data_IF_322318103112
#
_entry.id   IF_322318103112
#
_cell.length_a   1.000
_cell.length_b   1.000
_cell.length_c   1.000
_cell.angle_alpha   90.00
_cell.angle_beta   90.00
_cell.angle_gamma   90.00
#
_symmetry.space_group_name_H-M   'P 1'
#
loop_
_entity.id
_entity.type
_entity.pdbx_description
1 polymer ?
#
# COMPACT_ATOMS: atom_id res chain seq x y z
N UNK A 1 21.79 10.43 -3.72
CA UNK A 1 22.43 11.50 -2.86
C UNK A 1 22.30 12.54 -3.59
N UNK A 2 21.96 13.09 -5.13
CA UNK A 2 22.08 13.93 -5.16
C UNK A 2 20.59 14.36 -5.97
N UNK A 3 19.79 15.27 -6.14
CA UNK A 3 18.35 15.56 -7.59
C UNK A 3 19.22 17.16 -8.01
N UNK A 4 18.35 17.41 -9.16
CA UNK A 4 18.26 18.58 -9.71
C UNK A 4 16.74 18.68 -9.85
N UNK A 5 16.39 19.99 -9.79
CA UNK A 5 15.18 20.11 -10.03
C UNK A 5 14.83 21.49 -11.15
N UNK A 6 14.40 21.09 -11.97
CA UNK A 6 14.61 21.45 -13.82
C UNK A 6 13.11 22.48 -13.68
N UNK A 7 13.00 23.79 -13.68
CA UNK A 7 11.08 24.25 -14.11
C UNK A 7 11.77 25.90 -14.32
N UNK A 8 10.67 26.81 -14.34
CA UNK A 8 10.85 27.89 -14.99
C UNK A 8 10.29 29.24 -13.75
N UNK A 9 10.55 29.98 -13.51
CA UNK A 9 10.21 31.25 -12.47
C UNK A 9 9.18 32.08 -13.05
N UNK A 10 9.36 32.32 -14.39
CA UNK A 10 8.70 33.37 -15.43
C UNK A 10 7.41 32.62 -16.33
N UNK A 11 7.45 31.11 -16.50
CA UNK A 11 6.30 30.56 -17.40
C UNK A 11 4.54 30.88 -16.60
N UNK A 12 3.96 31.90 -17.87
CA UNK A 12 2.47 32.03 -17.45
C UNK A 12 1.73 31.03 -18.08
N UNK A 13 2.22 30.25 -18.96
CA UNK A 13 1.65 28.88 -19.50
C UNK A 13 1.16 28.02 -18.18
N UNK A 14 -0.44 27.82 -18.01
CA UNK A 14 -0.46 26.49 -17.47
C UNK A 14 -0.50 25.08 -17.76
N UNK A 15 0.45 25.22 -18.88
CA UNK A 15 -0.30 23.94 -19.49
C UNK A 15 -0.02 22.52 -18.71
N UNK A 16 -0.97 22.24 -18.25
CA UNK A 16 -0.22 20.46 -17.73
C UNK A 16 0.48 20.47 -16.18
N UNK A 17 0.30 21.48 -15.29
CA UNK A 17 1.41 21.54 -14.52
C UNK A 17 2.03 22.13 -14.17
N UNK A 18 2.59 23.08 -15.64
CA UNK A 18 3.62 24.04 -15.48
C UNK A 18 3.65 25.14 -14.58
N UNK A 19 4.16 25.30 -13.79
CA UNK A 19 4.09 27.12 -12.81
C UNK A 19 5.06 27.08 -12.12
N UNK A 20 5.36 28.60 -12.33
CA UNK A 20 5.96 29.09 -11.24
C UNK A 20 5.73 28.77 -10.01
N UNK A 21 4.28 28.95 -9.16
CA UNK A 21 4.37 28.15 -7.89
C UNK A 21 4.07 26.65 -7.31
N UNK A 22 4.04 25.93 -8.16
CA UNK A 22 3.88 24.74 -8.22
C UNK A 22 5.54 24.30 -8.19
N UNK A 23 6.48 24.62 -9.05
CA UNK A 23 8.32 24.54 -9.15
C UNK A 23 8.55 25.00 -7.59
N UNK A 24 8.10 26.25 -7.07
CA UNK A 24 8.18 26.50 -5.54
C UNK A 24 8.22 25.41 -4.61
N UNK A 25 6.91 25.05 -4.72
CA UNK A 25 6.14 24.00 -3.67
C UNK A 25 7.36 23.35 -3.84
N UNK A 26 7.48 22.00 -5.14
CA UNK A 26 8.55 21.30 -5.31
C UNK A 26 9.70 21.14 -4.59
N UNK A 27 10.54 22.28 -4.84
CA UNK A 27 12.06 22.82 -4.19
C UNK A 27 11.33 22.97 -2.82
N UNK A 28 10.56 23.45 -2.21
CA UNK A 28 10.49 23.57 -0.88
C UNK A 28 10.29 22.30 -0.42
N UNK A 29 9.38 21.32 -0.85
CA UNK A 29 9.40 19.98 0.02
C UNK A 29 10.31 19.16 -0.09
N UNK A 30 11.47 19.37 -1.30
CA UNK A 30 12.53 18.98 -1.40
C UNK A 30 13.63 19.23 -0.42
N UNK A 31 13.99 20.23 -0.40
CA UNK A 31 14.92 21.11 0.90
C UNK A 31 14.18 20.74 2.35
N UNK A 32 12.88 20.35 2.38
CA UNK A 32 12.30 20.32 3.66
C UNK A 32 12.55 18.85 3.81
N UNK A 33 12.61 18.29 3.01
CA UNK A 33 12.29 16.75 3.34
C UNK A 33 13.65 15.50 2.68
N UNK A 34 14.32 16.22 1.78
CA UNK A 34 14.91 15.38 1.40
C UNK A 34 16.37 15.10 1.85
N UNK A 35 17.17 13.96 2.42
CA UNK A 35 18.10 14.24 2.72
C UNK A 35 19.75 14.70 2.43
N UNK A 36 19.45 14.33 0.92
CA UNK A 36 20.51 14.52 -0.10
C UNK A 36 20.81 15.86 -0.66
N UNK A 37 21.94 16.30 -1.62
CA UNK A 37 21.56 17.38 -1.99
C UNK A 37 20.67 17.90 -2.87
N UNK A 38 20.28 18.93 -3.32
CA UNK A 38 19.17 19.42 -4.16
C UNK A 38 19.93 20.88 -4.94
N UNK A 39 19.89 20.60 -6.40
CA UNK A 39 20.29 21.29 -6.98
C UNK A 39 18.87 22.12 -7.85
N UNK A 40 19.32 23.27 -8.45
CA UNK A 40 17.73 24.10 -8.63
C UNK A 40 18.36 24.67 -10.29
N UNK A 41 17.85 24.02 -11.03
CA UNK A 41 17.52 25.15 -12.62
C UNK A 41 16.86 25.18 -13.23
N UNK A 42 16.36 26.99 -13.37
CA UNK A 42 15.74 27.48 -13.76
C UNK A 42 16.08 27.81 -14.93
N UNK A 43 15.15 27.38 -15.93
CA UNK A 43 15.73 27.56 -17.45
C UNK A 43 15.63 29.76 -17.91
N UNK A 44 15.02 30.35 -16.99
CA UNK A 44 14.87 31.41 -17.13
C UNK A 44 16.10 32.11 -16.91
N UNK A 45 16.63 32.05 -16.01
CA UNK A 45 18.10 31.85 -15.09
C UNK A 45 19.75 31.96 -16.49
N UNK A 46 20.50 32.30 -16.38
CA UNK A 46 21.76 31.97 -17.37
C UNK A 46 22.25 30.49 -16.40
N UNK A 47 22.92 29.92 -17.60
CA UNK A 47 23.10 28.41 -17.34
C UNK A 47 24.33 28.22 -16.34
N UNK A 48 25.17 29.14 -16.54
CA UNK A 48 26.51 29.23 -15.99
C UNK A 48 26.13 29.45 -14.55
N UNK A 49 25.23 29.95 -14.22
CA UNK A 49 24.53 30.29 -12.63
C UNK A 49 23.61 28.74 -12.12
N UNK A 50 23.76 27.78 -12.88
CA UNK A 50 23.40 26.68 -12.25
C UNK A 50 23.81 25.40 -12.73
N UNK A 51 23.57 25.19 -14.07
CA UNK A 51 24.47 23.65 -14.27
C UNK A 51 26.21 23.74 -14.54
N UNK A 52 26.69 24.98 -14.52
CA UNK A 52 28.26 24.91 -14.39
C UNK A 52 28.40 25.08 -12.85
N UNK A 53 27.79 25.13 -11.69
CA UNK A 53 28.14 25.15 -10.36
C UNK A 53 27.84 24.21 -9.99
N UNK A 54 27.25 22.88 -10.77
CA UNK A 54 27.22 21.71 -10.27
C UNK A 54 28.52 21.16 -9.24
N UNK A 55 28.80 20.44 -8.22
CA UNK A 55 29.85 19.84 -7.34
C UNK A 55 29.56 18.31 -7.60
N UNK A 56 28.51 18.10 -8.48
CA UNK A 56 28.96 16.44 -8.78
C UNK A 56 27.82 16.16 -9.89
N UNK A 57 27.84 15.11 -10.55
CA UNK A 57 26.59 14.71 -11.67
C UNK A 57 25.44 14.41 -10.61
N UNK A 58 24.55 15.12 -10.89
CA UNK A 58 23.05 14.53 -10.09
C UNK A 58 22.26 13.36 -10.48
N UNK A 59 22.24 12.28 -9.83
CA UNK A 59 21.39 10.85 -9.67
C UNK A 59 20.25 10.49 -10.12
N UNK A 60 19.28 11.98 -9.91
CA UNK A 60 17.96 11.96 -11.08
C UNK A 60 17.82 13.77 -10.93
N UNK A 61 17.01 14.07 -12.26
CA UNK A 61 16.15 15.15 -12.52
C UNK A 61 14.90 14.79 -12.33
N UNK A 62 14.27 15.74 -11.75
CA UNK A 62 12.90 16.25 -11.58
C UNK A 62 12.37 17.51 -12.82
N UNK A 63 11.48 16.94 -13.68
CA UNK A 63 11.46 17.86 -14.61
C UNK A 63 10.09 18.60 -15.02
N UNK A 64 9.16 19.58 -14.64
CA UNK A 64 8.04 20.53 -14.14
C UNK A 64 8.43 21.43 -15.09
N UNK A 65 8.56 21.28 -16.42
CA UNK A 65 8.23 22.14 -17.72
C UNK A 65 7.20 21.89 -18.65
N UNK A 66 6.91 22.81 -19.89
CA UNK A 66 6.39 22.19 -20.75
C UNK A 66 6.78 21.13 -21.39
N UNK A 67 6.19 20.48 -22.28
CA UNK A 67 6.96 19.48 -23.22
C UNK A 67 7.85 19.54 -23.98
N UNK A 68 8.08 20.21 -25.03
CA UNK A 68 8.93 20.64 -25.94
C UNK A 68 10.17 21.36 -24.72
N UNK A 69 10.43 22.18 -24.15
CA UNK A 69 11.31 22.70 -22.87
C UNK A 69 11.80 21.44 -22.39
N UNK A 70 10.67 20.76 -21.78
CA UNK A 70 11.55 18.97 -21.05
C UNK A 70 12.19 18.69 -21.74
N UNK A 71 11.66 18.14 -23.02
CA UNK A 71 12.61 17.80 -23.97
C UNK A 71 14.61 18.29 -24.01
N UNK A 72 14.17 19.04 -24.51
CA UNK A 72 15.75 20.11 -24.75
C UNK A 72 16.64 19.80 -23.07
N UNK A 73 16.32 20.25 -21.97
CA UNK A 73 16.69 19.93 -20.72
C UNK A 73 16.93 18.69 -20.04
N UNK A 74 16.06 17.76 -20.66
CA UNK A 74 16.49 16.26 -20.32
C UNK A 74 17.50 15.78 -21.28
N UNK A 75 18.15 16.45 -22.86
CA UNK A 75 18.90 16.03 -23.29
C UNK A 75 20.09 16.62 -22.88
N UNK A 76 20.24 18.20 -22.58
CA UNK A 76 21.33 18.14 -21.72
C UNK A 76 21.92 17.92 -20.71
N UNK A 77 20.49 17.32 -19.55
CA UNK A 77 20.97 16.53 -18.48
C UNK A 77 21.51 14.96 -19.04
N UNK A 78 21.19 14.73 -19.86
CA UNK A 78 21.49 13.11 -20.39
C UNK A 78 23.18 13.15 -21.05
N UNK A 79 23.24 14.46 -21.37
CA UNK A 79 24.40 14.62 -22.15
C UNK A 79 25.64 14.98 -20.87
N UNK A 80 25.37 15.48 -19.48
CA UNK A 80 26.06 15.68 -18.39
C UNK A 80 26.05 14.17 -17.50
N UNK A 81 25.24 13.30 -17.97
CA UNK A 81 25.05 11.82 -17.34
C UNK A 81 24.20 11.70 -16.43
N UNK A 82 23.11 12.62 -16.68
CA UNK A 82 22.29 12.02 -15.61
C UNK A 82 21.57 11.02 -16.42
N UNK A 83 21.50 9.77 -14.80
CA UNK A 83 20.55 8.80 -15.52
C UNK A 83 19.27 8.33 -15.55
N UNK A 84 18.83 9.37 -14.51
CA UNK A 84 17.31 9.51 -14.20
C UNK A 84 16.42 10.43 -14.03
N UNK A 85 15.07 10.06 -14.46
CA UNK A 85 14.21 11.15 -15.27
C UNK A 85 13.02 11.32 -14.41
N UNK A 86 12.02 12.08 -13.63
CA UNK A 86 10.29 12.28 -13.45
C UNK A 86 10.20 13.26 -13.72
N UNK A 87 8.96 12.80 -14.81
CA UNK A 87 8.54 14.02 -15.40
C UNK A 87 7.38 14.26 -15.30
N UNK A 88 7.17 15.65 -14.13
CA UNK A 88 5.88 15.67 -13.30
C UNK A 88 4.57 16.46 -14.64
N UNK A 89 4.97 17.23 -15.38
CA UNK A 89 4.02 17.78 -16.26
C UNK A 89 3.28 16.94 -17.01
N UNK A 90 1.54 17.03 -17.41
CA UNK A 90 1.06 16.81 -18.56
C UNK A 90 1.32 17.22 -19.87
N UNK A 91 0.37 16.81 -21.33
CA UNK A 91 0.39 17.61 -22.18
C UNK A 91 0.97 16.90 -23.25
N UNK A 92 2.13 15.87 -22.83
CA UNK A 92 2.69 15.41 -24.13
C UNK A 92 2.17 14.53 -24.67
N UNK A 93 2.49 14.87 -26.23
CA UNK A 93 1.67 14.62 -27.27
C UNK A 93 2.76 13.10 -28.08
N UNK A 94 1.99 12.22 -29.03
CA UNK A 94 3.21 11.46 -29.74
C UNK A 94 4.45 11.26 -30.02
N UNK A 95 4.30 12.96 -30.91
CA UNK A 95 5.73 12.88 -31.19
C UNK A 95 6.87 13.26 -30.08
N UNK A 96 6.56 13.88 -28.73
CA UNK A 96 7.06 14.16 -27.52
C UNK A 96 7.79 12.66 -26.77
N UNK A 97 6.30 12.03 -27.16
CA UNK A 97 6.87 10.81 -26.89
C UNK A 97 7.90 10.00 -27.21
N UNK A 98 8.30 10.06 -28.50
CA UNK A 98 8.88 9.31 -29.73
C UNK A 98 10.26 10.31 -29.18
N UNK A 99 10.58 11.05 -28.95
CA UNK A 99 11.65 12.14 -28.68
C UNK A 99 11.95 11.57 -27.81
N UNK A 100 11.57 11.46 -26.24
CA UNK A 100 11.90 10.96 -24.80
C UNK A 100 12.51 9.37 -25.51
N UNK A 101 12.14 9.00 -26.21
CA UNK A 101 12.00 7.08 -26.07
C UNK A 101 13.91 6.80 -26.96
N UNK A 102 13.70 8.52 -28.00
CA UNK A 102 15.32 8.31 -28.66
C UNK A 102 15.86 9.28 -27.77
N UNK A 103 16.07 9.83 -26.95
CA UNK A 103 16.43 10.18 -25.90
C UNK A 103 17.02 9.02 -24.79
N UNK A 104 16.15 8.00 -24.53
CA UNK A 104 16.36 6.79 -23.98
C UNK A 104 17.43 5.69 -24.25
N UNK A 105 16.88 5.62 -25.75
CA UNK A 105 18.15 4.78 -26.70
C UNK A 105 19.24 5.45 -26.39
N UNK A 106 19.77 6.79 -26.81
CA UNK A 106 20.76 7.18 -27.51
C UNK A 106 21.79 7.54 -26.07
N UNK A 107 21.02 7.93 -24.70
CA UNK A 107 22.16 8.14 -23.67
C UNK A 107 21.65 6.99 -22.58
N UNK A 108 21.66 6.07 -22.73
CA UNK A 108 20.89 5.06 -21.58
C UNK A 108 20.24 5.48 -20.50
N UNK A 109 19.38 6.67 -20.36
CA UNK A 109 18.59 7.04 -19.28
C UNK A 109 17.56 6.53 -18.80
N UNK A 110 16.68 7.08 -17.95
CA UNK A 110 15.25 5.45 -17.66
C UNK A 110 14.44 6.96 -16.90
N UNK A 111 13.14 6.80 -17.72
CA UNK A 111 11.92 7.96 -17.70
C UNK A 111 11.14 6.91 -16.78
N UNK A 112 10.42 8.38 -15.50
CA UNK A 112 9.32 7.79 -14.96
C UNK A 112 8.39 9.04 -15.38
N UNK A 113 7.13 8.90 -16.07
CA UNK A 113 5.68 9.45 -16.49
C UNK A 113 6.12 9.07 -17.54
N UNK A 114 5.69 10.49 -18.82
CA UNK A 114 5.37 11.89 -18.35
C UNK A 114 4.11 11.68 -17.46
N UNK A 115 3.57 13.00 -16.97
CA UNK A 115 2.32 13.04 -16.38
C UNK A 115 2.31 12.00 -15.19
N UNK A 116 3.40 12.78 -14.23
CA UNK A 116 3.29 11.88 -13.25
C UNK A 116 2.72 12.56 -12.17
N UNK A 117 1.76 14.03 -12.38
CA UNK A 117 1.67 14.79 -11.64
C UNK A 117 1.91 15.10 -9.99
N UNK A 118 2.69 14.40 -9.19
CA UNK A 118 3.44 14.56 -8.19
C UNK A 118 4.63 13.57 -8.05
N UNK A 119 4.76 12.61 -9.16
CA UNK A 119 5.75 12.26 -8.97
C UNK A 119 6.19 10.89 -8.02
N UNK A 120 7.40 11.35 -6.78
CA UNK A 120 7.74 10.03 -5.64
C UNK A 120 7.68 10.65 -4.29
N UNK A 121 7.15 9.58 -3.50
CA UNK A 121 7.92 10.08 -2.33
C UNK A 121 8.70 8.64 -1.67
N UNK A 122 9.69 9.06 -1.28
CA UNK A 122 10.20 7.93 -0.16
C UNK A 122 10.61 8.74 1.15
N UNK A 123 9.88 7.81 2.19
CA UNK A 123 9.71 8.31 3.58
C UNK A 123 11.15 7.99 4.01
N UNK A 124 11.92 7.31 3.93
CA UNK A 124 13.15 6.57 4.53
C UNK A 124 14.17 7.87 4.52
N UNK A 125 14.66 8.18 2.74
CA UNK A 125 15.68 9.44 2.49
C UNK A 125 15.25 10.88 2.34
N UNK A 126 13.41 10.95 2.49
CA UNK A 126 13.05 12.54 2.66
C UNK A 126 12.33 12.65 1.20
N UNK A 127 12.62 11.71 0.10
CA UNK A 127 12.51 12.45 -0.83
C UNK A 127 10.92 12.17 -1.21
N UNK A 128 10.65 13.96 -1.55
CA UNK A 128 9.34 14.44 -2.12
C UNK A 128 9.45 15.37 -3.10
N UNK A 129 8.89 15.11 -4.46
CA UNK A 129 9.03 15.39 -5.55
C UNK A 129 7.37 16.39 -5.64
N UNK A 130 6.80 16.11 -4.83
CA UNK A 130 5.39 16.49 -5.10
C UNK A 130 5.34 18.15 -4.99
N UNK A 131 4.17 18.71 -5.21
CA UNK A 131 3.92 19.80 -5.29
C UNK A 131 2.92 20.80 -4.12
N UNK A 132 2.58 19.61 -3.48
CA UNK A 132 1.05 20.32 -2.52
C UNK A 132 2.33 20.30 -1.28
N UNK A 133 2.50 21.46 -0.36
CA UNK A 133 3.35 21.65 0.69
C UNK A 133 3.27 21.29 1.67
N UNK A 134 4.40 20.55 2.58
CA UNK A 134 4.34 20.34 3.75
C UNK A 134 3.51 18.90 3.73
N UNK A 135 3.51 18.33 2.42
CA UNK A 135 2.63 16.76 2.36
C UNK A 135 3.92 15.79 2.46
N UNK A 136 3.97 14.94 3.52
CA UNK A 136 4.80 13.74 3.91
C UNK A 136 4.11 12.63 4.53
N UNK A 137 3.58 11.66 3.89
CA UNK A 137 3.07 10.35 4.92
C UNK A 137 3.85 10.15 6.16
N UNK A 138 3.35 9.38 6.81
CA UNK A 138 4.09 8.35 7.96
C UNK A 138 5.00 8.08 7.93
N UNK A 139 6.11 7.40 8.13
CA UNK A 139 7.02 6.34 7.90
C UNK A 139 6.46 5.43 7.98
N UNK A 140 6.28 4.23 7.05
CA UNK A 140 5.97 2.71 7.88
C UNK A 140 6.40 1.35 6.19
N UNK A 141 5.26 1.30 5.92
CA UNK A 141 5.99 -0.62 5.31
C UNK A 141 5.18 -0.65 3.66
N UNK A 142 4.10 0.37 4.11
CA UNK A 142 3.16 0.17 2.66
C UNK A 142 3.86 1.08 1.46
N UNK A 143 3.82 0.46 0.14
CA UNK A 143 4.52 0.83 -0.77
C UNK A 143 2.98 1.51 -1.64
N UNK A 144 2.81 2.62 -2.52
CA UNK A 144 1.57 3.27 -3.07
C UNK A 144 2.30 2.92 -4.58
N UNK A 145 2.00 2.27 -5.88
CA UNK A 145 1.76 2.82 -7.17
C UNK A 145 0.91 3.10 -7.41
N UNK A 146 0.06 4.00 -8.22
CA UNK A 146 -0.85 4.87 -8.59
C UNK A 146 -0.63 5.20 -10.37
N UNK A 147 -1.19 4.64 -11.21
CA UNK A 147 -1.50 4.93 -12.40
C UNK A 147 -2.07 6.56 -12.72
N UNK A 148 -3.04 6.42 -11.99
CA UNK A 148 -3.85 8.23 -12.05
C UNK A 148 -3.09 8.90 -11.22
N UNK A 149 -3.27 10.32 -11.11
CA UNK A 149 -2.55 11.36 -10.61
C UNK A 149 -3.33 11.87 -9.42
N UNK A 150 -5.07 11.70 -10.27
CA UNK A 150 -5.85 11.99 -9.05
C UNK A 150 -6.42 10.85 -7.80
N UNK A 151 -6.40 9.67 -8.15
CA UNK A 151 -6.52 8.46 -7.37
C UNK A 151 -5.41 8.87 -6.24
N UNK A 152 -4.32 8.97 -7.12
CA UNK A 152 -3.21 8.74 -6.04
C UNK A 152 -3.27 10.09 -4.85
N UNK A 153 -3.42 10.97 -5.59
CA UNK A 153 -3.62 12.41 -4.76
C UNK A 153 -4.51 11.97 -3.12
N UNK A 154 -5.69 11.39 -3.50
CA UNK A 154 -6.66 10.73 -3.03
C UNK A 154 -6.21 10.02 -2.02
N UNK A 155 -5.17 9.19 -2.19
CA UNK A 155 -4.24 8.16 -1.20
C UNK A 155 -3.82 8.41 -0.83
N UNK A 156 -2.25 9.51 -1.25
CA UNK A 156 -1.45 10.17 -0.16
C UNK A 156 -2.29 11.19 0.87
N UNK A 157 -3.47 12.18 0.38
CA UNK A 157 -3.81 12.82 1.41
C UNK A 157 -4.62 12.22 2.63
N UNK A 158 -5.85 10.71 2.36
CA UNK A 158 -5.43 9.42 2.88
C UNK A 158 -4.77 9.38 4.21
N UNK A 159 -3.38 8.84 3.70
CA UNK A 159 -2.15 8.05 4.24
C UNK A 159 -1.92 9.24 5.11
N UNK A 160 -1.45 10.75 5.11
CA UNK A 160 -0.99 11.84 5.70
C UNK A 160 -2.57 11.76 6.99
N UNK A 161 -4.09 12.31 6.63
CA UNK A 161 -4.80 12.40 7.61
C UNK A 161 -4.95 11.45 8.60
N UNK A 162 -4.93 9.71 8.23
CA UNK A 162 -5.36 8.79 9.34
C UNK A 162 -3.72 8.25 9.58
N UNK A 163 -2.53 9.18 8.89
CA UNK A 163 -0.93 8.19 9.68
C UNK A 163 -0.73 6.78 9.19
N UNK A 164 -1.35 6.48 8.11
CA UNK A 164 -0.97 5.45 7.56
C UNK A 164 0.69 5.30 6.81
N UNK A 165 1.09 4.12 7.73
CA UNK A 165 2.77 4.08 7.46
C UNK A 165 3.40 3.63 6.58
N UNK A 166 3.51 4.83 5.07
CA UNK A 166 4.30 4.59 3.70
C UNK A 166 5.50 4.83 3.54
N UNK A 167 5.97 3.64 2.97
CA UNK A 167 7.44 3.27 2.42
C UNK A 167 7.97 4.16 1.16
N UNK A 168 6.95 4.18 0.54
CA UNK A 168 7.59 4.69 -1.12
C UNK A 168 6.03 4.84 -1.51
N UNK A 169 5.51 6.00 -2.07
CA UNK A 169 5.29 6.45 -3.33
C UNK A 169 5.22 6.72 -4.81
N UNK A 170 4.34 6.17 -5.74
CA UNK A 170 4.67 6.55 -6.77
C UNK A 170 3.93 6.88 -7.89
N UNK A 171 3.76 7.87 -8.53
CA UNK A 171 2.75 8.24 -9.53
C UNK A 171 3.09 7.93 -11.04
N UNK A 172 2.63 6.99 -11.28
CA UNK A 172 3.18 6.35 -12.60
C UNK A 172 3.08 7.45 -14.32
N UNK A 173 1.84 8.33 -13.91
CA UNK A 173 1.77 9.00 -15.63
C UNK A 173 0.91 7.81 -16.60
N UNK A 174 2.11 8.35 -17.59
CA UNK A 174 1.71 7.63 -19.08
C UNK A 174 2.76 6.70 -18.69
N UNK A 175 3.59 6.28 -17.99
CA UNK A 175 4.25 4.99 -18.82
C UNK A 175 5.36 4.59 -19.83
N UNK A 176 5.50 5.91 -20.23
CA UNK A 176 6.71 6.35 -21.43
C UNK A 176 7.99 4.92 -21.19
N UNK A 177 8.63 4.80 -19.93
CA UNK A 177 9.53 3.79 -20.07
C UNK A 177 9.51 3.31 -18.76
N UNK A 178 9.99 3.69 -17.40
CA UNK A 178 9.72 2.99 -16.22
C UNK A 178 7.83 2.51 -15.78
N UNK A 179 7.76 1.68 -15.90
CA UNK A 179 6.31 0.69 -15.67
C UNK A 179 6.01 0.14 -14.76
N UNK A 180 4.99 -0.84 -14.48
CA UNK A 180 4.71 -1.43 -13.24
C UNK A 180 5.69 -2.53 -12.39
N UNK A 181 5.98 -3.15 -13.57
CA UNK A 181 7.18 -3.96 -13.57
C UNK A 181 7.99 -3.81 -13.25
N UNK A 182 8.83 -2.52 -13.87
CA UNK A 182 9.97 -1.88 -12.97
C UNK A 182 10.10 -1.44 -11.34
N UNK A 183 8.77 -1.01 -10.93
CA UNK A 183 8.62 -0.82 -9.80
C UNK A 183 7.76 -2.08 -8.72
N UNK A 184 7.82 -3.11 -9.27
CA UNK A 184 7.29 -4.60 -8.19
C UNK A 184 8.91 -5.02 -8.55
N UNK A 185 9.46 -4.66 -9.01
CA UNK A 185 10.94 -5.64 -9.52
C UNK A 185 11.68 -4.82 -8.19
N UNK A 186 11.98 -3.01 -8.01
CA UNK A 186 12.56 -2.71 -7.26
C UNK A 186 11.97 -3.08 -5.68
N UNK A 187 10.72 -3.02 -5.67
CA UNK A 187 10.06 -3.14 -4.53
C UNK A 187 10.13 -4.42 -3.81
N UNK A 188 10.50 -5.29 -4.72
CA UNK A 188 10.28 -6.54 -4.37
C UNK A 188 11.73 -6.90 -3.08
N UNK A 189 12.95 -5.67 -4.04
CA UNK A 189 14.15 -6.39 -3.14
C UNK A 189 14.14 -5.03 -2.10
N UNK A 190 13.39 -4.07 -2.03
CA UNK A 190 13.27 -2.87 -1.02
C UNK A 190 13.22 -3.55 0.47
N UNK A 191 13.96 -3.58 1.24
CA UNK A 191 13.77 -3.92 3.03
C UNK A 191 12.38 -2.90 3.37
N UNK A 192 12.22 -2.02 3.37
CA UNK A 192 11.38 -1.22 3.76
C UNK A 192 9.79 -1.43 3.56
N UNK A 193 9.87 -2.18 2.38
CA UNK A 193 8.09 -2.23 1.64
C UNK A 193 7.79 -3.51 2.63
N UNK A 194 6.54 -3.85 2.77
CA UNK A 194 6.18 -4.93 3.39
C UNK A 194 5.35 -5.29 2.43
N UNK A 195 3.81 -4.12 2.12
CA UNK A 195 2.71 -4.35 1.11
C UNK A 195 3.07 -3.65 -0.11
N UNK A 196 2.64 -4.08 -1.24
CA UNK A 196 2.49 -3.52 -2.30
C UNK A 196 1.10 -2.77 -2.75
N UNK A 197 0.71 -2.06 -2.73
CA UNK A 197 -0.71 -1.28 -3.11
C UNK A 197 -0.40 -0.52 -4.65
N UNK A 198 -1.39 -1.44 -5.67
CA UNK A 198 -1.56 -0.81 -6.62
C UNK A 198 -2.95 -0.23 -7.66
N UNK A 199 -2.71 1.19 -7.84
CA UNK A 199 -4.02 1.53 -9.01
C UNK A 199 -3.50 1.31 -10.18
N UNK A 200 -4.33 1.01 -10.89
CA UNK A 200 -4.21 0.49 -12.49
C UNK A 200 -5.34 0.22 -13.43
N UNK A 201 -4.62 1.30 -14.62
CA UNK A 201 -5.81 1.60 -15.46
C UNK A 201 -5.92 0.70 -16.35
N UNK A 202 -4.37 0.22 -17.04
CA UNK A 202 -4.11 -1.10 -17.84
C UNK A 202 -2.85 -1.08 -17.58
N UNK A 203 -2.42 -2.22 -18.77
CA UNK A 203 -0.30 -2.91 -18.84
C UNK A 203 -0.50 -3.22 -19.70
N UNK A 204 0.73 -2.80 -20.06
CA UNK A 204 1.41 -3.12 -21.93
C UNK A 204 1.85 -4.53 -21.90
N UNK A 205 2.67 -5.13 -21.13
CA UNK A 205 2.91 -6.45 -21.12
C UNK A 205 2.56 -7.34 -19.48
N UNK A 206 1.23 -7.65 -19.62
CA UNK A 206 0.32 -8.56 -19.04
C UNK A 206 1.05 -9.64 -18.55
N UNK A 207 1.80 -10.62 -19.66
CA UNK A 207 2.14 -12.18 -19.43
C UNK A 207 3.26 -11.99 -17.83
N UNK A 208 4.40 -10.42 -18.45
CA UNK A 208 5.60 -10.62 -17.64
C UNK A 208 5.22 -9.90 -16.40
N UNK A 209 3.84 -9.34 -16.11
CA UNK A 209 3.31 -8.54 -15.03
C UNK A 209 3.08 -10.24 -14.05
N UNK A 210 2.42 -10.83 -14.97
CA UNK A 210 1.92 -12.05 -13.80
C UNK A 210 3.31 -12.47 -13.28
N UNK A 211 4.16 -13.06 -13.77
CA UNK A 211 5.41 -13.74 -13.62
C UNK A 211 5.74 -13.38 -13.12
N UNK A 212 6.29 -11.70 -12.83
CA UNK A 212 6.88 -11.25 -11.88
C UNK A 212 6.00 -11.15 -10.71
N UNK A 213 4.98 -10.58 -10.75
CA UNK A 213 4.09 -10.53 -9.67
C UNK A 213 4.62 -11.42 -8.78
N UNK A 214 3.71 -12.60 -9.64
CA UNK A 214 3.78 -14.01 -8.51
C UNK A 214 5.35 -14.44 -8.55
N UNK A 215 6.33 -13.88 -8.65
CA UNK A 215 7.56 -14.16 -7.66
C UNK A 215 7.58 -13.35 -5.89
N UNK A 216 6.96 -12.31 -6.50
CA UNK A 216 6.44 -11.26 -5.23
C UNK A 216 5.90 -11.99 -4.20
N UNK A 217 4.81 -12.25 -4.69
CA UNK A 217 3.82 -12.07 -3.74
C UNK A 217 4.17 -13.38 -2.67
N UNK A 218 4.52 -14.09 -2.45
CA UNK A 218 5.09 -15.04 -1.99
C UNK A 218 5.91 -14.71 -0.76
N UNK A 219 6.74 -13.09 -0.52
CA UNK A 219 7.23 -12.79 0.00
C UNK A 219 6.50 -11.51 0.66
N UNK A 220 5.85 -10.79 -0.48
CA UNK A 220 5.01 -9.48 -0.61
C UNK A 220 3.97 -9.29 -0.66
N UNK A 221 2.90 -9.31 -0.10
CA UNK A 221 1.30 -9.63 -0.32
C UNK A 221 1.52 -7.81 -1.45
N UNK A 222 0.77 -8.25 -2.70
CA UNK A 222 0.13 -7.44 -3.66
C UNK A 222 -1.14 -7.23 -3.89
N UNK A 223 -1.73 -5.83 -3.33
CA UNK A 223 -3.36 -5.26 -3.65
C UNK A 223 -3.31 -4.48 -4.47
N UNK A 224 -4.38 -4.82 -5.46
CA UNK A 224 -5.22 -4.30 -7.02
C UNK A 224 -6.41 -3.31 -6.97
N UNK A 225 -6.29 -1.99 -7.09
CA UNK A 225 -7.77 -1.23 -7.25
C UNK A 225 -7.76 -1.25 -8.72
N UNK A 226 -8.38 -1.73 -9.72
CA UNK A 226 -8.86 -1.68 -11.21
C UNK A 226 -9.39 -0.34 -11.49
N UNK A 227 -9.11 0.72 -11.92
CA UNK A 227 -9.74 1.81 -12.47
C UNK A 227 -10.21 1.55 -14.08
N UNK A 228 -11.32 1.95 -14.71
CA UNK A 228 -12.19 1.66 -15.72
C UNK A 228 -12.95 -0.10 -16.01
N UNK A 229 -13.59 -0.54 -14.93
CA UNK A 229 -14.27 -1.35 -15.02
C UNK A 229 -15.35 -1.88 -15.53
N UNK A 230 -16.40 -0.55 -15.91
CA UNK A 230 -17.01 -0.69 -16.88
C UNK A 230 -17.00 0.05 -18.18
N UNK A 231 -18.02 -0.48 -19.15
CA UNK A 231 -17.31 0.07 -20.15
C UNK A 231 -17.07 1.42 -20.80
N UNK A 232 -17.98 2.19 -20.54
CA UNK A 232 -18.19 3.72 -20.11
C UNK A 232 -16.77 4.15 -19.33
N UNK A 233 -16.39 3.55 -18.63
CA UNK A 233 -14.95 4.06 -17.65
C UNK A 233 -13.81 3.57 -18.25
N UNK A 234 -13.92 2.62 -18.89
CA UNK A 234 -13.20 1.82 -19.97
C UNK A 234 -12.56 2.54 -21.06
N UNK A 235 -13.96 3.09 -22.31
CA UNK A 235 -13.77 4.17 -22.87
C UNK A 235 -13.26 5.53 -22.24
N UNK A 236 -13.62 6.00 -21.65
CA UNK A 236 -12.93 7.17 -20.69
C UNK A 236 -11.39 6.84 -20.49
N UNK A 237 -10.80 5.88 -19.89
CA UNK A 237 -9.79 5.35 -19.52
C UNK A 237 -8.63 5.40 -21.14
N UNK A 238 -9.08 4.59 -21.67
CA UNK A 238 -8.39 4.98 -23.17
C UNK A 238 -8.64 6.02 -23.72
N UNK A 239 -9.41 6.82 -23.96
CA UNK A 239 -8.81 8.00 -23.96
C UNK A 239 -7.85 9.16 -23.27
N UNK A 240 -7.79 8.64 -21.77
CA UNK A 240 -6.98 9.31 -20.55
C UNK A 240 -5.69 8.63 -20.77
N UNK A 241 -5.60 7.25 -21.17
CA UNK A 241 -4.09 6.39 -21.14
C UNK A 241 -3.56 5.49 -22.75
N UNK A 242 -2.79 6.20 -23.39
CA UNK A 242 -2.41 5.38 -24.48
C UNK A 242 -2.15 3.50 -24.28
N UNK A 243 -3.16 3.40 -23.44
CA UNK A 243 -3.07 1.50 -22.86
C UNK A 243 -4.25 1.22 -23.41
N UNK A 244 -4.07 0.19 -23.66
CA UNK A 244 -5.39 -0.64 -24.05
C UNK A 244 -6.08 -1.27 -22.87
N UNK A 245 -7.12 -0.88 -22.61
CA UNK A 245 -8.23 -1.32 -21.65
C UNK A 245 -8.61 -2.79 -22.14
N UNK A 246 -8.05 -3.65 -21.01
CA UNK A 246 -8.03 -4.90 -21.20
C UNK A 246 -9.91 -5.15 -20.48
N UNK A 247 -10.20 -6.05 -20.96
CA UNK A 247 -11.33 -6.85 -20.10
C UNK A 247 -11.65 -6.60 -18.69
N UNK A 248 -12.18 -6.62 -17.81
CA UNK A 248 -12.16 -6.50 -16.69
C UNK A 248 -11.81 -8.01 -15.67
N UNK A 249 -12.72 -9.28 -16.63
CA UNK A 249 -12.53 -10.67 -16.68
C UNK A 249 -11.20 -10.82 -16.99
N UNK A 250 -9.95 -10.44 -17.86
CA UNK A 250 -8.93 -10.70 -18.00
C UNK A 250 -7.71 -10.32 -16.74
N UNK A 251 -8.22 -9.25 -16.08
CA UNK A 251 -7.74 -8.58 -15.50
C UNK A 251 -7.74 -9.68 -14.30
N UNK A 252 -9.28 -9.95 -14.23
CA UNK A 252 -9.68 -10.46 -12.80
C UNK A 252 -8.94 -12.09 -12.71
N UNK A 253 -8.31 -12.56 -13.65
CA UNK A 253 -8.38 -14.04 -13.89
C UNK A 253 -6.77 -13.18 -13.52
N UNK A 254 -5.89 -12.31 -13.93
CA UNK A 254 -4.76 -12.43 -14.36
C UNK A 254 -3.93 -12.16 -12.72
N UNK A 255 -5.04 -11.20 -12.03
CA UNK A 255 -4.97 -11.00 -10.21
C UNK A 255 -4.85 -12.40 -9.79
N UNK A 256 -5.71 -13.51 -9.86
CA UNK A 256 -5.90 -14.41 -9.41
C UNK A 256 -4.73 -15.83 -9.73
N UNK A 257 -4.27 -15.69 -10.71
CA UNK A 257 -2.65 -16.34 -11.46
C UNK A 257 -1.78 -15.61 -10.73
N UNK A 258 -1.36 -14.41 -10.62
CA UNK A 258 -0.46 -13.74 -10.38
C UNK A 258 -0.53 -14.03 -8.82
N UNK A 259 -1.89 -14.27 -7.93
CA UNK A 259 -1.80 -13.90 -6.31
C UNK A 259 -2.18 -12.84 -5.76
N UNK A 260 -2.31 -12.26 -6.90
CA UNK A 260 -2.57 -10.88 -6.62
C UNK A 260 -4.11 -10.57 -5.67
N UNK A 261 -4.27 -10.11 -4.67
CA UNK A 261 -5.09 -9.66 -4.27
C UNK A 261 -6.24 -8.55 -4.55
N UNK A 262 -7.16 -8.43 -5.35
CA UNK A 262 -7.99 -7.49 -5.93
C UNK A 262 -9.38 -6.95 -4.76
N UNK A 263 -8.96 -5.40 -4.75
CA UNK A 263 -10.16 -4.65 -3.81
C UNK A 263 -11.04 -3.84 -4.81
N UNK A 264 -11.95 -3.54 -3.99
CA UNK A 264 -12.81 -3.04 -5.05
C UNK A 264 -12.87 -0.84 -5.03
N UNK A 265 -12.51 -0.63 -3.56
CA UNK A 265 -12.45 1.13 -3.92
C UNK A 265 -11.38 1.42 -2.82
N UNK A 266 -10.75 2.15 -2.78
CA UNK A 266 -9.79 3.09 -2.13
C UNK A 266 -9.81 3.22 -0.72
N UNK A 267 -10.98 2.40 0.23
CA UNK A 267 -10.94 2.45 1.54
C UNK A 267 -10.58 1.17 2.05
N UNK A 268 -10.84 0.14 1.28
CA UNK A 268 -10.49 -1.47 0.89
C UNK A 268 -9.11 -1.53 0.90
N UNK A 269 -8.35 -0.90 -0.03
CA UNK A 269 -7.16 -0.88 -0.51
C UNK A 269 -6.50 -0.42 0.77
N UNK A 270 -6.60 0.75 1.42
CA UNK A 270 -5.47 0.88 2.45
C UNK A 270 -6.56 0.11 3.62
N UNK A 271 -7.57 -0.22 4.05
CA UNK A 271 -7.84 -1.25 5.21
C UNK A 271 -7.11 -2.39 4.81
N UNK A 272 -6.91 -3.20 4.01
CA UNK A 272 -6.25 -4.30 3.48
C UNK A 272 -4.69 -4.13 3.56
N UNK A 273 -4.19 -2.89 3.18
CA UNK A 273 -2.45 -2.83 3.43
C UNK A 273 -2.44 -2.52 4.36
N UNK A 274 -2.70 -1.94 5.52
CA UNK A 274 -2.77 -1.63 6.51
C UNK A 274 -2.78 -3.36 7.90
N UNK A 275 -3.83 -4.11 7.08
CA UNK A 275 -3.78 -5.40 7.66
C UNK A 275 -2.75 -6.22 7.37
N UNK A 276 -2.24 -6.55 6.13
CA UNK A 276 -1.45 -7.01 5.91
C UNK A 276 0.10 -6.48 5.83
N UNK A 277 0.42 -5.12 6.22
CA UNK A 277 1.15 -5.02 7.05
C UNK A 277 1.86 -4.94 8.12
N UNK A 278 1.05 -5.75 9.30
CA UNK A 278 0.97 -5.56 10.62
C UNK A 278 0.50 -6.67 11.14
N UNK A 279 0.01 -7.72 10.14
CA UNK A 279 -0.63 -8.79 10.80
C UNK A 279 0.39 -10.39 9.91
N UNK A 280 0.21 -11.22 10.57
CA UNK A 280 0.83 -12.62 9.40
C UNK A 280 -0.27 -13.22 9.06
N UNK A 281 -0.67 -14.06 7.67
CA UNK A 281 -1.27 -14.29 7.07
C UNK A 281 -2.29 -15.31 7.71
N UNK A 282 -3.35 -15.64 7.72
CA UNK A 282 -4.29 -16.48 8.08
C UNK A 282 -4.40 -17.60 7.40
N UNK A 283 -4.38 -18.51 8.41
CA UNK A 283 -4.16 -20.42 7.98
C UNK A 283 -5.28 -20.93 8.45
N UNK A 284 -6.49 -21.00 7.82
CA UNK A 284 -7.92 -21.43 7.98
C UNK A 284 -8.71 -20.40 8.05
N UNK A 285 -9.58 -21.04 8.52
CA UNK A 285 -10.83 -20.11 8.23
C UNK A 285 -11.94 -19.49 9.37
N UNK A 286 -11.19 -20.50 11.09
CA UNK A 286 -12.07 -20.20 11.88
C UNK A 286 -11.74 -18.58 12.59
N UNK A 287 -12.74 -17.79 13.03
CA UNK A 287 -12.17 -16.84 13.57
C UNK A 287 -12.86 -16.86 14.98
N UNK A 288 -12.39 -16.18 16.13
CA UNK A 288 -12.61 -16.19 17.29
C UNK A 288 -13.23 -14.84 17.86
N UNK A 289 -14.08 -14.27 18.20
CA UNK A 289 -14.59 -12.96 18.28
C UNK A 289 -14.61 -13.04 19.76
N UNK A 290 -13.34 -11.83 20.18
CA UNK A 290 -13.83 -11.76 21.73
C UNK A 290 -14.11 -10.04 21.86
N UNK A 291 -15.45 -9.88 22.70
CA UNK A 291 -16.17 -8.44 23.20
C UNK A 291 -16.54 -8.18 24.48
N UNK A 292 -16.00 -7.16 24.37
CA UNK A 292 -17.39 -6.62 26.01
C UNK A 292 -17.92 -5.96 25.55
N UNK A 293 -19.17 -6.43 24.82
CA UNK A 293 -20.08 -5.41 24.26
C UNK A 293 -20.78 -6.52 23.07
N UNK A 294 -21.83 -7.50 23.71
CA UNK A 294 -22.82 -8.27 22.33
C UNK A 294 -23.40 -7.58 21.27
N UNK A 295 -23.97 -6.30 21.09
CA UNK A 295 -24.54 -6.13 19.86
C UNK A 295 -23.59 -5.83 18.95
N UNK A 296 -22.33 -5.39 18.71
CA UNK A 296 -21.25 -5.26 17.87
C UNK A 296 -20.54 -6.47 17.62
N UNK A 297 -20.84 -7.65 18.96
CA UNK A 297 -19.87 -9.28 18.52
C UNK A 297 -20.68 -9.51 17.61
N UNK A 298 -22.29 -9.24 17.97
CA UNK A 298 -23.40 -10.18 16.81
C UNK A 298 -22.67 -9.45 15.44
N UNK A 299 -22.98 -8.62 15.11
CA UNK A 299 -22.43 -7.89 13.66
C UNK A 299 -21.52 -8.20 13.55
N UNK A 300 -20.00 -8.86 14.33
CA UNK A 300 -19.12 -9.47 14.06
C UNK A 300 -19.26 -10.64 13.65
N UNK A 301 -20.11 -11.99 14.32
CA UNK A 301 -20.39 -12.61 13.70
C UNK A 301 -21.11 -13.01 12.29
N UNK A 302 -22.45 -11.73 11.95
CA UNK A 302 -22.85 -11.76 10.73
C UNK A 302 -21.75 -11.81 9.79
N UNK A 303 -20.97 -10.57 10.10
CA UNK A 303 -19.77 -9.84 8.92
C UNK A 303 -18.61 -11.25 8.79
N UNK A 304 -18.20 -12.54 9.83
CA UNK A 304 -17.68 -13.84 9.45
C UNK A 304 -18.41 -14.47 8.39
N UNK A 305 -19.51 -14.52 8.50
CA UNK A 305 -20.13 -15.36 7.49
C UNK A 305 -20.13 -14.82 6.21
N UNK A 306 -20.44 -13.60 6.29
CA UNK A 306 -21.05 -13.03 4.66
C UNK A 306 -19.77 -12.99 3.89
N UNK A 307 -18.60 -13.16 4.76
CA UNK A 307 -17.03 -13.24 4.38
C UNK A 307 -16.12 -14.29 3.61
N UNK A 308 -17.70 -15.80 4.63
CA UNK A 308 -16.75 -17.02 3.98
C UNK A 308 -16.01 -17.64 5.12
N UNK A 309 -15.94 -17.03 5.94
CA UNK A 309 -15.37 -17.33 7.62
C UNK A 309 -16.11 -17.83 7.91
N UNK A 310 -15.72 -18.36 9.52
CA UNK A 310 -16.52 -19.38 10.41
C UNK A 310 -16.09 -19.34 11.48
N UNK A 311 -17.24 -18.68 12.33
CA UNK A 311 -16.75 -18.55 13.81
C UNK A 311 -16.54 -19.87 14.10
N UNK A 312 -15.45 -19.79 15.22
CA UNK A 312 -14.13 -21.09 15.78
C UNK A 312 -15.37 -21.44 16.71
N UNK A 313 -15.00 -22.38 17.28
CA UNK A 313 -15.73 -23.66 18.12
C UNK A 313 -14.76 -24.06 19.29
N UNK A 314 -14.87 -23.12 20.27
CA UNK A 314 -13.41 -23.20 21.05
C UNK A 314 -13.56 -24.89 21.75
N UNK A 315 -12.52 -25.09 22.13
CA UNK A 315 -12.10 -26.63 22.79
C UNK A 315 -13.11 -26.67 24.01
N UNK A 316 -13.64 -27.61 24.43
CA UNK A 316 -14.31 -28.00 25.81
C UNK A 316 -13.85 -27.34 27.17
N UNK A 317 -11.87 -27.38 26.64
CA UNK A 317 -11.19 -27.38 27.91
C UNK A 317 -10.71 -25.35 27.90
N UNK A 318 -10.98 -24.72 26.48
CA UNK A 318 -10.92 -23.73 26.84
C UNK A 318 -12.29 -22.86 26.95
N UNK A 319 -13.28 -23.43 26.55
CA UNK A 319 -14.71 -23.13 26.98
C UNK A 319 -14.57 -23.13 28.76
N UNK A 320 -14.37 -24.22 29.61
CA UNK A 320 -14.19 -24.61 30.77
C UNK A 320 -13.47 -23.58 31.93
N UNK A 321 -12.03 -23.55 31.02
CA UNK A 321 -11.00 -22.43 31.65
C UNK A 321 -11.59 -21.04 31.87
N UNK A 322 -11.85 -20.48 31.11
CA UNK A 322 -12.82 -18.98 30.66
C UNK A 322 -13.85 -19.14 31.71
N UNK A 323 -14.99 -19.76 31.68
CA UNK A 323 -15.80 -19.98 32.53
C UNK A 323 -15.91 -20.11 34.05
N UNK A 324 -14.76 -20.65 34.24
CA UNK A 324 -14.45 -21.01 35.54
C UNK A 324 -13.50 -20.16 35.93
N UNK A 325 -13.20 -19.18 35.17
CA UNK A 325 -12.35 -17.73 35.55
C UNK A 325 -13.32 -16.80 36.44
N UNK A 326 -14.71 -16.52 35.11
CA UNK A 326 -14.99 -15.53 35.28
C UNK A 326 -16.74 -16.36 35.20
N UNK A 327 -17.44 -16.68 36.38
CA UNK A 327 -18.66 -17.34 36.42
C UNK A 327 -20.01 -16.19 36.65
N UNK A 328 -20.65 -17.00 35.59
CA UNK A 328 -21.69 -15.89 34.57
C UNK A 328 -21.14 -15.80 32.93
N UNK A 329 -20.00 -15.64 32.82
CA UNK A 329 -19.53 -15.14 31.43
C UNK A 329 -20.65 -17.11 30.76
N UNK A 330 -20.29 -16.69 29.16
CA UNK A 330 -20.87 -18.35 28.43
C UNK A 330 -19.44 -18.04 27.44
N UNK A 331 -18.29 -18.62 27.32
CA UNK A 331 -17.49 -18.84 26.52
C UNK A 331 -18.03 -19.24 25.06
N UNK A 332 -18.79 -19.44 24.79
CA UNK A 332 -19.50 -19.24 23.32
C UNK A 332 -18.73 -18.01 22.66
N UNK A 333 -18.57 -18.83 21.35
CA UNK A 333 -18.30 -17.55 20.32
C UNK A 333 -19.41 -16.87 19.57
N UNK A 334 -19.83 -15.84 19.45
CA UNK A 334 -19.21 -15.15 19.96
C UNK A 334 -18.93 -14.74 21.41
N UNK A 335 -17.41 -14.60 21.97
CA UNK A 335 -17.05 -14.84 23.04
C UNK A 335 -17.49 -13.17 24.29
N UNK A 336 -18.64 -12.85 25.04
CA UNK A 336 -19.05 -11.80 25.60
C UNK A 336 -18.76 -11.47 26.79
N UNK A 337 -17.38 -10.99 26.95
CA UNK A 337 -17.25 -10.74 28.41
C UNK A 337 -17.02 -9.90 29.22
N UNK A 338 -18.70 -9.36 29.05
CA UNK A 338 -19.33 -8.48 29.58
C UNK A 338 -19.25 -6.85 30.07
N UNK A 339 -19.79 -6.42 29.64
CA UNK A 339 -19.37 -4.39 30.06
C UNK A 339 -18.24 -3.88 30.83
N UNK A 340 -17.87 -4.93 32.03
CA UNK A 340 -17.17 -4.56 32.99
C UNK A 340 -15.44 -5.10 32.44
N UNK A 341 -15.40 -5.74 31.66
CA UNK A 341 -14.55 -6.20 31.15
C UNK A 341 -13.05 -5.03 30.92
N UNK A 342 -11.84 -5.41 31.44
CA UNK A 342 -10.95 -4.55 31.77
C UNK A 342 -9.99 -4.86 30.97
N UNK A 343 -8.49 -4.48 31.29
CA UNK A 343 -7.18 -4.93 30.72
C UNK A 343 -6.69 -6.46 31.02
N UNK A 344 -7.43 -6.59 32.71
CA UNK A 344 -6.68 -7.87 33.10
C UNK A 344 -7.96 -8.97 32.81
N UNK A 345 -9.26 -9.20 31.95
CA UNK A 345 -10.08 -9.80 31.56
C UNK A 345 -9.49 -10.51 30.07
N UNK A 346 -9.38 -9.06 29.16
CA UNK A 346 -9.06 -8.91 27.86
C UNK A 346 -7.91 -10.32 27.92
N UNK A 347 -6.97 -9.39 28.68
CA UNK A 347 -5.56 -10.67 28.59
C UNK A 347 -5.84 -11.98 29.19
N UNK A 348 -6.85 -12.63 30.12
CA UNK A 348 -6.54 -13.97 30.34
C UNK A 348 -7.37 -14.39 29.26
N UNK A 349 -8.67 -13.79 28.84
CA UNK A 349 -9.11 -14.65 27.69
C UNK A 349 -8.97 -14.59 26.02
N UNK A 350 -8.13 -13.45 25.89
CA UNK A 350 -6.86 -13.88 25.19
C UNK A 350 -5.94 -14.88 24.30
N UNK A 351 -5.20 -14.59 25.71
CA UNK A 351 -4.19 -15.96 25.72
C UNK A 351 -4.67 -17.21 25.91
N UNK A 352 -5.82 -17.59 26.24
CA UNK A 352 -6.59 -18.86 26.32
C UNK A 352 -7.31 -19.05 25.03
N UNK A 353 -7.89 -18.24 24.34
CA UNK A 353 -8.56 -17.96 23.01
C UNK A 353 -7.03 -18.14 22.31
N UNK A 354 -6.31 -17.64 21.97
CA UNK A 354 -4.97 -17.62 20.83
C UNK A 354 -4.32 -18.77 21.29
N UNK A 355 -4.39 -19.29 22.19
CA UNK A 355 -3.61 -20.81 22.54
C UNK A 355 -4.44 -22.17 21.71
N UNK A 356 -6.18 -21.84 21.81
CA UNK A 356 -6.57 -23.20 21.26
C UNK A 356 -6.63 -22.94 19.57
N UNK A 357 -6.28 -24.41 19.41
CA UNK A 357 -5.72 -25.04 18.12
C UNK A 357 -7.07 -24.79 17.17
N UNK A 358 -8.32 -24.62 17.03
CA UNK A 358 -9.32 -24.11 16.68
C UNK A 358 -10.05 -22.62 16.35
N UNK A 359 -8.66 -22.29 16.81
CA UNK A 359 -8.83 -20.68 16.38
C UNK A 359 -7.27 -20.22 15.13
N UNK A 360 -8.03 -19.40 14.28
CA UNK A 360 -7.01 -19.49 13.34
C UNK A 360 -6.86 -17.84 13.23
N UNK A 361 -7.68 -16.81 13.31
CA UNK A 361 -7.62 -15.67 13.64
C UNK A 361 -8.15 -15.08 14.56
N UNK A 362 -8.12 -13.44 15.58
CA UNK A 362 -9.01 -13.55 16.96
C UNK A 362 -9.44 -11.89 16.25
N UNK A 363 -10.73 -11.72 16.08
CA UNK A 363 -11.21 -10.78 16.54
C UNK A 363 -11.87 -9.58 17.62
N UNK A 364 -10.65 -8.73 18.23
CA UNK A 364 -11.10 -7.79 19.75
C UNK A 364 -11.99 -6.72 19.15
N UNK A 365 -13.13 -6.80 20.11
CA UNK A 365 -13.57 -5.99 20.26
C UNK A 365 -14.15 -5.06 21.46
N UNK A 366 -13.74 -4.23 21.33
CA UNK A 366 -13.80 -2.59 22.71
C UNK A 366 -14.69 -1.80 22.55
N UNK A 367 -15.21 -1.02 23.68
CA UNK A 367 -15.92 0.19 23.88
C UNK A 367 -15.74 0.52 24.96
N UNK A 368 -15.52 1.89 25.21
CA UNK A 368 -15.37 2.47 26.07
C UNK A 368 -16.08 3.05 27.32
N UNK A 369 -17.00 4.10 26.39
CA UNK A 369 -17.70 4.73 27.65
C UNK A 369 -18.52 3.58 28.28
N UNK A 370 -19.37 3.59 27.11
CA UNK A 370 -20.68 1.86 27.69
C UNK A 370 -19.92 0.97 27.95
N UNK A 371 -18.77 0.24 28.36
CA UNK A 371 -18.33 -0.53 28.63
C UNK A 371 -17.07 -0.66 29.75
N UNK A 372 -17.34 0.42 30.34
CA UNK A 372 -16.20 0.81 31.03
C UNK A 372 -14.58 0.45 30.74
N UNK A 373 -13.96 0.34 29.76
CA UNK A 373 -12.53 0.74 29.12
C UNK A 373 -12.16 1.58 29.00
N UNK A 374 -11.00 1.66 29.37
CA UNK A 374 -10.24 2.87 29.09
C UNK A 374 -9.47 2.79 28.18
N UNK A 375 -9.36 3.74 27.42
CA UNK A 375 -7.83 3.38 26.26
C UNK A 375 -6.63 3.05 26.62
N UNK A 376 -6.22 2.99 27.72
CA UNK A 376 -5.01 2.10 28.08
C UNK A 376 -4.91 0.65 28.06
N UNK A 377 -6.46 0.55 28.32
CA UNK A 377 -6.27 -1.11 28.35
C UNK A 377 -6.17 -1.85 27.65
N UNK A 378 -6.44 -1.26 25.94
CA UNK A 378 -5.83 -1.53 25.22
C UNK A 378 -4.69 -1.98 24.52
N UNK A 379 -3.83 -1.30 25.71
CA UNK A 379 -2.54 -2.39 25.61
C UNK A 379 -1.94 -3.56 25.93
N UNK A 380 -2.57 -4.16 26.30
CA UNK A 380 -2.93 -5.39 26.70
C UNK A 380 -2.97 -6.34 25.27
N UNK A 381 -3.97 -5.82 24.23
CA UNK A 381 -3.98 -6.68 23.35
C UNK A 381 -2.48 -6.91 21.86
N UNK A 382 -1.87 -6.08 22.18
CA UNK A 382 -0.23 -6.08 21.25
C UNK A 382 0.36 -7.17 22.45
N UNK A 383 0.25 -6.62 23.69
CA UNK A 383 0.99 -7.71 24.52
C UNK A 383 1.08 -9.05 24.34
N UNK A 384 -0.19 -9.73 24.39
CA UNK A 384 -1.08 -11.19 23.99
C UNK A 384 -0.41 -11.65 22.90
N UNK A 385 -0.74 -10.73 21.71
CA UNK A 385 -1.00 -11.27 20.04
C UNK A 385 0.62 -11.56 20.24
N UNK A 386 1.54 -10.40 20.70
CA UNK A 386 2.80 -11.01 20.21
C UNK A 386 3.92 -12.01 20.87
N UNK A 387 3.00 -12.74 22.00
CA UNK A 387 2.68 -14.36 22.32
C UNK A 387 2.52 -15.39 21.13
N UNK A 388 1.50 -14.55 20.40
CA UNK A 388 1.11 -15.55 19.07
C UNK A 388 1.24 -15.56 18.18
N UNK A 389 2.43 -15.70 17.21
CA UNK A 389 3.06 -14.62 16.07
C UNK A 389 2.21 -15.64 15.27
N UNK A 390 1.88 -16.36 14.98
CA UNK A 390 1.21 -17.29 14.11
C UNK A 390 0.00 -16.93 13.65
N UNK A 391 -0.73 -16.10 14.35
CA UNK A 391 -2.46 -16.24 14.58
C UNK A 391 -2.76 -14.66 14.41
N UNK A 392 -3.19 -14.18 13.28
CA UNK A 392 -3.62 -12.77 13.10
C UNK A 392 -4.41 -11.67 14.27
N UNK A 393 -4.55 -10.75 14.85
CA UNK A 393 -5.21 -10.20 15.35
C UNK A 393 -5.57 -8.92 15.21
N UNK A 394 -7.10 -8.67 14.89
CA UNK A 394 -7.20 -7.46 14.70
C UNK A 394 -8.06 -7.25 15.57
N UNK A 395 -8.20 -5.96 15.83
CA UNK A 395 -8.82 -4.53 17.11
C UNK A 395 -9.96 -3.46 16.29
N UNK A 396 -11.31 -3.44 17.03
CA UNK A 396 -12.46 -2.74 16.66
C UNK A 396 -12.67 -2.11 17.96
N UNK A 397 -12.02 -1.12 17.66
CA UNK A 397 -12.27 -0.04 18.96
C UNK A 397 -13.88 0.48 18.10
N UNK A 398 -15.10 0.13 18.73
CA UNK A 398 -16.69 -0.07 17.97
C UNK A 398 -16.95 2.08 18.13
N UNK A 399 -16.73 2.78 16.95
CA UNK A 399 -17.76 4.21 17.42
C UNK A 399 -16.51 5.51 16.85
N UNK A 400 -16.89 6.49 16.78
CA UNK A 400 -16.16 7.51 16.42
C UNK A 400 -14.75 7.75 17.56
N UNK A 401 -15.18 8.29 18.31
CA UNK A 401 -14.87 8.81 19.49
C UNK A 401 -13.54 7.85 20.31
N UNK A 402 -14.52 6.75 20.24
CA UNK A 402 -13.92 5.12 21.37
C UNK A 402 -12.77 5.16 20.00
N UNK A 403 -12.58 4.60 18.78
CA UNK A 403 -11.83 4.24 18.13
C UNK A 403 -10.23 5.71 17.75
N UNK A 404 -10.82 7.08 18.00
CA UNK A 404 -9.92 7.65 18.28
C UNK A 404 -8.72 7.57 19.02
N UNK A 405 -9.48 7.23 20.44
CA UNK A 405 -8.62 7.24 21.51
C UNK A 405 -8.03 5.97 21.78
N UNK A 406 -8.36 5.05 21.38
CA UNK A 406 -7.78 3.74 21.10
C UNK A 406 -6.54 3.46 19.98
N UNK A 407 -6.79 4.32 18.90
CA UNK A 407 -5.88 5.13 18.18
C UNK A 407 -4.57 5.55 18.33
N UNK A 408 -5.12 6.55 19.20
CA UNK A 408 -4.06 7.25 20.25
C UNK A 408 -2.93 6.14 20.76
N UNK A 409 -3.53 5.25 21.21
CA UNK A 409 -2.75 4.46 22.53
C UNK A 409 -1.89 2.91 21.79
N UNK A 410 -2.77 2.64 20.77
CA UNK A 410 -2.44 1.31 20.12
C UNK A 410 -1.90 1.35 18.27
N UNK A 411 -2.28 2.41 17.82
CA UNK A 411 -2.04 2.46 16.69
C UNK A 411 -0.95 2.48 15.85
N UNK A 412 0.25 2.77 16.31
CA UNK A 412 1.86 2.36 16.01
C UNK A 412 1.85 1.17 16.59
N UNK A 413 1.28 0.13 17.09
CA UNK A 413 1.59 -1.76 17.72
C UNK A 413 1.19 -2.46 16.45
N UNK A 414 1.58 -3.48 16.26
CA UNK A 414 1.27 -4.13 15.18
C UNK A 414 -0.21 -5.02 15.12
N UNK A 415 -0.87 -4.11 15.80
CA UNK A 415 -2.47 -4.44 15.93
C UNK A 415 -3.40 -3.81 14.77
N UNK A 416 -3.68 -4.17 13.90
CA UNK A 416 -4.73 -2.83 12.74
C UNK A 416 -6.09 -2.76 13.62
N UNK A 417 -6.26 -1.37 13.93
CA UNK A 417 -7.48 -0.93 14.29
C UNK A 417 -8.47 -0.46 13.92
N UNK A 418 -9.96 -1.10 13.83
CA UNK A 418 -10.77 -0.56 12.76
C UNK A 418 -11.95 0.05 13.68
N UNK A 419 -13.13 0.93 13.28
CA UNK A 419 -14.01 1.34 13.69
C UNK A 419 -15.30 0.54 13.78
N UNK A 420 -15.35 0.00 13.11
CA UNK A 420 -16.65 -0.95 12.06
C UNK A 420 -16.01 -2.38 12.87
N UNK A 421 -17.26 -3.30 13.23
CA UNK A 421 -17.08 -5.20 12.93
C UNK A 421 -16.51 -5.22 11.61
N UNK A 422 -17.60 -5.33 10.57
CA UNK A 422 -16.96 -5.14 8.82
C UNK A 422 -15.91 -5.16 8.43
N UNK A 423 -15.36 -3.99 8.65
CA UNK A 423 -14.18 -3.51 8.73
C UNK A 423 -12.86 -4.52 9.03
N UNK A 424 -13.04 -4.65 10.15
CA UNK A 424 -12.24 -5.77 11.44
C UNK A 424 -12.44 -7.15 10.01
N UNK A 425 -13.22 -7.70 10.10
CA UNK A 425 -13.52 -9.13 9.42
C UNK A 425 -13.10 -8.70 8.03
N UNK A 426 -13.51 -7.63 7.07
CA UNK A 426 -12.91 -7.80 5.69
C UNK A 426 -11.09 -7.79 5.66
N UNK A 427 -10.35 -7.11 7.54
CA UNK A 427 -9.00 -7.52 7.47
C UNK A 427 -8.45 -8.88 7.19
N UNK A 428 -9.27 -9.96 8.31
CA UNK A 428 -9.26 -11.17 8.41
C UNK A 428 -9.23 -11.85 7.56
N UNK A 429 -10.25 -11.59 6.51
CA UNK A 429 -10.75 -11.78 5.28
C UNK A 429 -9.46 -11.19 4.15
N UNK A 430 -8.80 -10.13 4.15
CA UNK A 430 -7.65 -10.07 3.61
C UNK A 430 -6.62 -11.62 3.72
N UNK A 431 -6.08 -11.19 4.53
CA UNK A 431 -4.97 -11.81 5.61
C UNK A 431 -5.47 -13.44 5.34
N UNK A 432 -7.04 -13.88 5.33
CA UNK A 432 -6.98 -15.21 5.26
C UNK A 432 -6.69 -15.47 2.66
N UNK A 433 -6.63 -14.65 2.72
CA UNK A 433 -6.93 -14.56 0.96
C UNK A 433 -5.45 -14.58 0.94
N UNK A 434 -4.29 -13.74 1.68
CA UNK A 434 -3.14 -14.38 1.10
C UNK A 434 -2.49 -15.78 1.88
N UNK A 435 -3.35 -15.85 3.10
CA UNK A 435 -2.64 -17.45 3.87
C UNK A 435 -3.01 -18.52 2.33
N UNK A 436 -3.92 -18.57 1.62
CA UNK A 436 -4.50 -19.34 0.37
C UNK A 436 -3.50 -19.16 -0.71
N UNK A 437 -3.13 -18.09 -1.11
CA UNK A 437 -2.09 -17.38 -2.00
C UNK A 437 -0.76 -18.22 -1.72
N UNK A 438 -0.94 -18.01 -0.65
CA UNK A 438 0.65 -18.84 -0.53
C UNK A 438 0.97 -20.65 0.34
N UNK A 439 -0.31 -20.73 0.40
CA UNK A 439 -0.62 -22.17 0.17
C UNK A 439 -0.62 -22.78 -1.30
N UNK A 440 -1.38 -22.52 -1.74
CA UNK A 440 -1.68 -22.80 -3.54
C UNK A 440 -0.10 -22.29 -4.30
N UNK A 441 0.93 -21.53 -3.95
CA UNK A 441 2.10 -21.17 -4.11
C UNK A 441 3.28 -22.41 -3.85
N UNK A 442 3.07 -22.72 -2.68
CA UNK A 442 3.75 -23.41 -1.95
C UNK A 442 3.92 -24.84 -2.64
N UNK A 443 2.46 -25.26 -2.90
CA UNK A 443 1.55 -26.54 -3.23
C UNK A 443 2.23 -26.76 -4.54
N UNK A 444 2.27 -25.46 -5.46
CA UNK A 444 2.94 -25.58 -6.96
C UNK A 444 4.15 -25.66 -6.84
N UNK A 445 5.38 -25.07 -6.03
CA UNK A 445 7.00 -25.02 -6.64
C UNK A 445 7.42 -26.48 -5.51
N UNK A 446 6.63 -27.05 -4.79
CA UNK A 446 6.59 -28.27 -4.31
C UNK A 446 6.56 -29.72 -5.49
N UNK A 447 5.58 -29.35 -6.54
CA UNK A 447 5.45 -30.13 -7.29
C UNK A 447 6.46 -29.97 -8.32
N UNK A 448 6.68 -28.90 -8.76
CA UNK A 448 7.74 -28.56 -9.87
C UNK A 448 9.12 -29.28 -9.40
N UNK A 449 9.20 -29.20 -8.01
CA UNK A 449 10.80 -29.66 -7.60
C UNK A 449 10.36 -31.34 -7.61
N UNK A 450 9.25 -31.97 -7.24
CA UNK A 450 9.18 -33.21 -7.76
C UNK A 450 9.09 -33.90 -9.11
N UNK A 451 8.73 -33.12 -9.73
CA UNK A 451 8.80 -33.12 -11.38
C UNK A 451 10.29 -33.30 -11.77
N UNK A 452 10.70 -32.22 -11.82
CA UNK A 452 12.15 -31.61 -11.87
C UNK A 452 13.17 -33.07 -11.24
N UNK A 453 12.45 -33.74 -10.33
CA UNK A 453 13.74 -34.60 -9.41
C UNK A 453 13.49 -36.28 -10.41
N UNK A 454 11.92 -36.03 -10.87
CA UNK A 454 11.57 -37.13 -11.36
C UNK A 454 12.12 -37.32 -12.86
N UNK A 455 12.45 -36.06 -13.36
CA UNK A 455 13.21 -35.74 -15.07
C UNK A 455 15.00 -36.23 -14.92
N UNK A 456 14.94 -36.07 -13.40
CA UNK A 456 16.87 -35.96 -13.28
C UNK A 456 17.12 -37.40 -13.23
N UNK A 457 16.26 -38.56 -13.02
CA UNK A 457 16.26 -39.85 -12.77
C UNK A 457 16.15 -40.94 -14.19
N UNK A 458 15.63 -40.14 -14.79
CA UNK A 458 15.82 -40.48 -16.13
C UNK A 458 16.81 -40.15 -17.28
N UNK A 459 18.07 -39.50 -17.10
CA UNK A 459 18.99 -39.49 -18.12
C UNK A 459 20.20 -40.02 -17.47
#
# INVERSE_FOLDING_TARGET
SSVILIGSSRIREKVGLSSPKLFRSVIHNMKKFFKGEVYIRDIDKEERENLGALSKIPELAVVMLPPEKSIVEVEKCAKMGVKAFIMITSGYKDEHRRELLKLKEKYGIRILGPNTVMGVINTVNGLNTTFERDVMPKKGSIAVISQSGGVGACLLDWACYYGIGVSKFAFMGDKVDVDDIDLLRYLAKDKETKVICLYMEGIKNGRKFIEEARKIVVKKPILALKGGITQESAHRAKSHTASMAGSDEIFDAAFKKAGIIRVENPEELMNAAIALSKQPPMFGDNVAVVSNVGGPAILAGDAVARNGLKLARLSDETKRRIESLYPGMDATNPIDMIADARANRYKKVLELVLADKNVDGVLVINMLKSCFFEPEDAKVIPEVAAKYPNKPVVDVAAGGEDFELVYRVIGESSIPVYNLPEKGVKALKVLRIYGKVLEKLGKAQKLERTINFSSLQLC
#
